data_IF_317465718738
#
_entry.id   IF_317465718738
#
_cell.length_a   1.000
_cell.length_b   1.000
_cell.length_c   1.000
_cell.angle_alpha   90.00
_cell.angle_beta   90.00
_cell.angle_gamma   90.00
#
_symmetry.space_group_name_H-M   'P 1'
#
loop_
_entity.id
_entity.type
_entity.pdbx_description
1 polymer ?
#
# COMPACT_ATOMS: atom_id res chain seq x y z
N UNK A 1 1.93 57.38 25.36
CA UNK A 1 0.73 56.98 24.90
C UNK A 1 0.44 56.82 23.67
N UNK A 2 0.61 55.68 22.73
CA UNK A 2 0.10 54.71 23.15
C UNK A 2 -0.07 53.96 21.87
N UNK A 3 0.76 52.71 22.34
CA UNK A 3 1.11 51.32 21.11
C UNK A 3 -0.19 50.97 19.99
N UNK A 4 0.26 50.44 19.26
CA UNK A 4 -0.63 49.91 18.03
C UNK A 4 0.13 48.56 17.73
N UNK A 5 0.61 47.57 18.21
CA UNK A 5 1.57 46.54 17.49
C UNK A 5 0.27 45.89 16.76
N UNK A 6 1.03 45.70 15.84
CA UNK A 6 0.40 45.00 14.44
C UNK A 6 0.80 43.60 14.56
N UNK A 7 -0.63 42.75 15.26
CA UNK A 7 -0.68 41.31 15.50
C UNK A 7 -0.15 40.24 13.91
N UNK A 8 1.01 39.69 13.73
CA UNK A 8 1.31 39.07 12.73
C UNK A 8 0.15 37.77 13.28
N UNK A 9 -0.66 37.40 12.30
CA UNK A 9 -1.55 36.34 12.14
C UNK A 9 -0.52 35.12 11.69
N UNK A 10 0.00 33.97 12.83
CA UNK A 10 0.77 32.71 12.26
C UNK A 10 -0.99 31.58 12.01
N UNK A 11 -1.07 31.80 10.51
CA UNK A 11 -1.74 30.79 9.98
C UNK A 11 -1.27 29.44 10.37
N UNK A 12 -1.60 28.50 11.28
CA UNK A 12 -0.81 27.63 11.41
C UNK A 12 -1.78 26.41 10.57
N UNK A 13 -1.30 25.98 9.13
CA UNK A 13 -2.38 25.21 9.02
C UNK A 13 -1.94 23.69 9.79
N UNK A 14 -2.68 23.04 10.21
CA UNK A 14 -3.07 22.05 11.17
C UNK A 14 -2.81 21.03 10.01
N UNK A 15 -1.84 20.49 9.72
CA UNK A 15 -1.63 18.89 9.27
C UNK A 15 -2.02 18.08 9.61
N UNK A 16 -3.50 17.32 8.98
CA UNK A 16 -3.77 16.23 9.79
C UNK A 16 -2.73 15.27 9.66
N UNK A 17 -2.25 15.04 11.15
CA UNK A 17 -1.84 13.84 11.18
C UNK A 17 -2.36 12.32 10.87
N UNK A 18 -2.10 11.85 9.96
CA UNK A 18 -3.40 10.37 10.38
C UNK A 18 -1.94 9.07 10.69
N UNK A 19 -2.75 8.86 11.83
CA UNK A 19 -1.58 8.44 12.66
C UNK A 19 -1.41 6.96 12.19
N UNK A 20 -1.15 6.33 11.33
CA UNK A 20 -1.01 4.86 10.62
C UNK A 20 -1.30 3.41 11.98
N UNK A 21 -2.32 2.97 11.74
CA UNK A 21 -3.02 2.18 12.22
C UNK A 21 -2.43 0.65 11.84
N UNK A 22 -1.98 -0.04 13.20
CA UNK A 22 -0.82 -1.48 13.24
C UNK A 22 -1.68 -2.23 13.24
N UNK A 23 -1.73 -3.17 12.33
CA UNK A 23 -2.66 -4.70 12.77
C UNK A 23 -1.37 -5.98 13.17
N UNK A 24 -1.37 -6.76 14.14
CA UNK A 24 -0.69 -7.83 14.33
C UNK A 24 -0.93 -8.91 13.39
N UNK A 25 -0.29 -10.05 12.94
CA UNK A 25 -0.86 -11.11 11.53
C UNK A 25 -1.95 -11.70 12.10
N UNK A 26 -2.34 -12.23 13.63
CA UNK A 26 -3.78 -13.02 13.88
C UNK A 26 -4.78 -11.69 13.67
N UNK A 27 -4.40 -10.27 13.94
CA UNK A 27 -6.01 -9.26 13.67
C UNK A 27 -5.94 -9.18 12.19
N UNK A 28 -4.97 -8.69 10.91
CA UNK A 28 -4.71 -9.39 9.86
C UNK A 28 -5.87 -10.63 9.39
N UNK A 29 -5.33 -11.93 9.70
CA UNK A 29 -5.73 -12.85 9.57
C UNK A 29 -7.06 -12.78 9.43
N UNK A 30 -7.59 -12.41 11.07
CA UNK A 30 -9.05 -12.93 11.12
C UNK A 30 -9.83 -11.59 10.62
N UNK A 31 -9.68 -10.41 9.85
CA UNK A 31 -9.99 -9.49 9.27
C UNK A 31 -10.20 -10.47 8.02
N UNK A 32 -9.06 -10.27 7.36
CA UNK A 32 -9.17 -11.11 6.01
C UNK A 32 -10.44 -12.62 5.65
N UNK A 33 -10.01 -13.52 7.10
CA UNK A 33 -11.35 -14.64 6.62
C UNK A 33 -12.41 -14.21 6.86
N UNK A 34 -13.23 -12.83 7.25
CA UNK A 34 -14.16 -12.27 8.02
C UNK A 34 -14.82 -11.41 6.50
N UNK A 35 -13.45 -11.14 5.57
CA UNK A 35 -13.55 -10.03 4.28
C UNK A 35 -13.68 -8.72 4.70
N UNK A 36 -13.06 -8.31 6.32
CA UNK A 36 -13.36 -7.26 6.37
C UNK A 36 -11.91 -6.58 6.66
N UNK A 37 -11.25 -6.51 5.76
CA UNK A 37 -9.89 -6.24 5.70
C UNK A 37 -10.02 -4.79 6.14
N UNK A 38 -9.13 -3.81 6.51
CA UNK A 38 -8.75 -2.21 7.20
C UNK A 38 -9.08 -2.10 6.30
N UNK A 39 -9.25 -0.22 6.49
CA UNK A 39 -9.62 0.67 5.50
C UNK A 39 -8.42 1.17 5.18
N UNK A 40 -7.74 1.75 4.37
CA UNK A 40 -6.54 2.10 3.94
C UNK A 40 -6.76 3.95 3.02
N UNK A 41 -5.62 4.72 3.42
CA UNK A 41 -5.59 5.68 2.97
C UNK A 41 -4.98 6.15 1.27
N UNK A 42 -4.34 7.35 1.28
CA UNK A 42 -4.21 7.03 0.01
C UNK A 42 -2.87 6.30 -0.62
N UNK A 43 -2.97 5.50 -1.39
CA UNK A 43 -1.31 4.89 -2.01
C UNK A 43 -0.58 5.49 -2.96
N UNK A 44 0.55 5.21 -2.37
CA UNK A 44 1.70 6.08 -2.95
C UNK A 44 2.60 4.81 -3.48
N UNK A 45 3.18 5.37 -4.80
CA UNK A 45 4.12 4.39 -5.47
C UNK A 45 5.40 4.23 -4.67
N UNK A 46 5.49 3.09 -4.34
CA UNK A 46 7.07 2.73 -3.56
C UNK A 46 8.23 1.97 -4.47
N UNK A 47 8.07 1.34 -5.77
CA UNK A 47 8.77 1.13 -6.31
C UNK A 47 8.09 1.19 -8.14
N UNK A 48 8.78 1.98 -8.75
CA UNK A 48 8.52 1.33 -10.64
C UNK A 48 9.44 1.27 -11.42
N UNK A 49 9.83 0.18 -12.17
CA UNK A 49 10.91 -0.83 -12.29
C UNK A 49 10.82 -1.11 -13.96
N UNK A 50 11.65 -0.69 -14.77
CA UNK A 50 11.07 -1.69 -15.93
C UNK A 50 11.63 -2.83 -16.16
N UNK A 51 10.68 -3.77 -16.34
CA UNK A 51 10.93 -5.14 -16.48
C UNK A 51 10.06 -5.65 -17.11
N UNK A 52 10.83 -7.39 -17.83
CA UNK A 52 9.90 -8.03 -18.42
C UNK A 52 8.43 -8.97 -17.83
N UNK A 53 7.81 -9.22 -18.24
CA UNK A 53 6.56 -8.89 -17.89
C UNK A 53 6.75 -10.66 -17.38
N UNK A 54 6.96 -11.36 -17.81
CA UNK A 54 7.68 -12.80 -17.53
C UNK A 54 8.20 -13.34 -16.23
N UNK A 55 9.11 -12.61 -16.44
CA UNK A 55 10.21 -12.65 -14.97
C UNK A 55 9.35 -11.40 -13.62
N UNK A 56 8.12 -10.34 -14.29
CA UNK A 56 8.08 -9.77 -13.03
C UNK A 56 6.84 -10.79 -12.43
N UNK A 57 6.34 -11.37 -13.14
CA UNK A 57 5.18 -12.67 -12.70
C UNK A 57 5.90 -13.86 -12.25
N UNK A 58 7.03 -14.27 -11.71
CA UNK A 58 7.65 -14.99 -11.39
C UNK A 58 7.99 -14.27 -10.45
N UNK A 59 8.33 -13.25 -10.20
CA UNK A 59 9.19 -12.45 -8.84
C UNK A 59 7.69 -11.81 -7.87
N UNK A 60 6.42 -12.22 -8.49
CA UNK A 60 5.15 -11.56 -7.72
C UNK A 60 4.58 -12.85 -7.35
N UNK A 61 4.66 -13.80 -7.82
CA UNK A 61 4.25 -15.69 -7.69
C UNK A 61 5.68 -16.20 -6.33
N UNK A 62 6.81 -15.84 -6.54
CA UNK A 62 8.08 -15.80 -5.27
C UNK A 62 7.32 -15.23 -3.88
N UNK A 63 6.85 -13.63 -4.46
CA UNK A 63 6.29 -12.59 -3.26
C UNK A 63 4.71 -13.26 -2.32
N UNK A 64 4.23 -14.03 -3.36
CA UNK A 64 3.01 -14.47 -2.97
C UNK A 64 3.25 -15.69 -1.77
N UNK A 65 4.26 -17.03 -2.59
CA UNK A 65 4.66 -18.14 -2.05
C UNK A 65 4.93 -17.96 -0.39
N UNK A 66 6.48 -16.85 -0.36
CA UNK A 66 6.67 -16.25 1.00
C UNK A 66 6.00 -15.30 1.68
N UNK A 67 4.58 -15.01 1.31
CA UNK A 67 3.76 -13.93 1.97
C UNK A 67 2.66 -14.80 2.85
N UNK A 68 1.75 -15.79 1.78
CA UNK A 68 0.50 -16.31 2.54
C UNK A 68 1.04 -17.71 3.92
N UNK A 69 2.38 -17.53 4.24
CA UNK A 69 2.63 -18.32 5.70
C UNK A 69 2.12 -17.33 6.34
N UNK A 70 2.37 -16.03 6.55
CA UNK A 70 3.09 -15.06 7.31
C UNK A 70 1.55 -13.89 7.61
N UNK A 71 1.39 -13.62 6.19
CA UNK A 71 0.40 -12.52 6.07
C UNK A 71 -0.78 -12.99 5.04
N UNK A 72 -1.73 -12.22 5.33
CA UNK A 72 -2.67 -12.18 3.47
C UNK A 72 -2.31 -11.80 2.94
N UNK A 73 -2.46 -12.72 1.66
CA UNK A 73 -1.59 -12.63 0.30
C UNK A 73 -3.24 -13.14 -0.57
N UNK A 74 -3.00 -12.32 -1.89
CA UNK A 74 -4.00 -12.65 -2.62
C UNK A 74 -3.58 -11.83 -4.26
N UNK A 75 -3.71 -13.23 -5.12
CA UNK A 75 -3.82 -12.85 -6.56
C UNK A 75 -4.86 -12.04 -6.91
N UNK A 76 -5.21 -10.95 -7.50
CA UNK A 76 -6.36 -10.39 -7.85
C UNK A 76 -6.86 -10.69 -9.44
N UNK A 77 -5.22 -9.97 -10.16
CA UNK A 77 -5.73 -10.96 -11.64
C UNK A 77 -4.20 -11.92 -12.06
N UNK A 78 -4.70 -12.13 -12.55
CA UNK A 78 -3.74 -13.09 -13.29
C UNK A 78 -3.80 -13.65 -14.61
N UNK A 79 -3.33 -12.93 -15.89
CA UNK A 79 -3.35 -13.19 -17.20
C UNK A 79 -2.66 -12.80 -18.07
N UNK A 80 -2.57 -13.00 -18.87
CA UNK A 80 -1.46 -13.12 -20.38
C UNK A 80 -0.47 -11.26 -20.04
N UNK A 81 -1.77 -10.37 -19.40
CA UNK A 81 -1.00 -8.76 -20.26
C UNK A 81 -1.18 -8.14 -18.59
N UNK A 82 -1.67 -8.32 -17.62
CA UNK A 82 -1.78 -7.57 -16.35
C UNK A 82 -1.48 -9.14 -14.86
N UNK A 83 -0.72 -8.66 -14.07
CA UNK A 83 -0.57 -9.52 -12.69
C UNK A 83 -0.49 -8.56 -11.86
N UNK A 84 -1.12 -8.98 -10.69
CA UNK A 84 -1.85 -7.82 -9.54
C UNK A 84 -1.66 -8.78 -8.33
N UNK A 85 -0.86 -8.78 -7.49
CA UNK A 85 -1.30 -9.66 -5.93
C UNK A 85 -1.24 -8.25 -4.83
N UNK A 86 -2.13 -8.58 -3.97
CA UNK A 86 -2.39 -7.62 -2.48
C UNK A 86 -1.91 -8.45 -1.36
N UNK A 87 -0.91 -7.95 -0.74
CA UNK A 87 -0.39 -7.94 0.55
C UNK A 87 -0.54 -7.70 1.42
N UNK A 88 -1.41 -7.61 2.99
CA UNK A 88 -1.85 -7.38 3.39
C UNK A 88 -0.57 -7.10 4.72
N UNK A 89 0.36 -6.34 4.44
CA UNK A 89 1.64 -6.49 5.91
C UNK A 89 0.43 -5.70 7.34
N UNK A 90 1.44 -5.48 8.40
CA UNK A 90 1.46 -4.53 9.61
C UNK A 90 0.52 -3.51 9.30
N UNK A 91 1.44 -2.41 9.09
CA UNK A 91 0.91 -1.18 8.68
C UNK A 91 0.03 -0.84 7.57
N UNK A 92 0.05 -1.45 6.46
CA UNK A 92 -0.55 -1.32 5.05
C UNK A 92 -0.18 -2.39 4.06
N UNK A 93 -1.61 -1.94 2.62
CA UNK A 93 -1.82 -2.81 2.20
C UNK A 93 -0.38 -2.70 1.12
N UNK A 94 0.09 -3.39 0.23
CA UNK A 94 0.95 -3.39 -0.70
C UNK A 94 0.24 -3.90 -1.88
N UNK A 95 0.51 -3.33 -3.34
CA UNK A 95 -0.07 -3.55 -4.29
C UNK A 95 1.44 -3.75 -5.24
N UNK A 96 1.49 -5.19 -5.67
CA UNK A 96 2.82 -5.66 -7.01
C UNK A 96 1.70 -5.48 -8.12
N UNK A 97 2.21 -5.46 -8.86
CA UNK A 97 1.57 -5.12 -10.43
C UNK A 97 2.64 -5.22 -11.52
N UNK A 98 2.25 -6.30 -12.19
CA UNK A 98 3.10 -6.63 -13.62
C UNK A 98 2.09 -5.74 -14.90
N UNK A 99 2.64 -5.15 -15.25
CA UNK A 99 2.00 -4.90 -17.32
C UNK A 99 3.17 -4.85 -17.88
N UNK A 100 2.52 -5.88 -18.96
CA UNK A 100 3.21 -6.02 -20.30
C UNK A 100 2.90 -5.45 -21.46
N UNK A 101 1.65 -4.24 -21.30
CA UNK A 101 1.65 -3.11 -22.29
C UNK A 101 3.01 -1.80 -21.58
N UNK A 102 3.33 -1.72 -20.50
CA UNK A 102 4.10 -0.70 -19.68
C UNK A 102 5.00 -0.95 -19.86
N UNK A 103 5.72 -2.80 -19.57
CA UNK A 103 7.27 -2.99 -20.06
C UNK A 103 7.33 -2.90 -18.55
N UNK A 104 6.89 -2.81 -17.60
CA UNK A 104 7.26 -2.53 -15.80
C UNK A 104 6.43 -3.53 -14.38
N UNK A 105 6.95 -3.50 -13.91
CA UNK A 105 6.79 -3.19 -12.60
C UNK A 105 6.27 -2.71 -11.86
N UNK A 106 5.15 -1.75 -10.73
CA UNK A 106 5.29 -0.99 -10.22
C UNK A 106 4.30 -1.64 -9.10
N UNK A 107 4.94 -0.84 -7.74
CA UNK A 107 4.49 -1.59 -6.55
C UNK A 107 3.78 0.04 -5.80
N UNK A 108 2.80 -0.16 -5.38
CA UNK A 108 2.19 1.10 -4.30
C UNK A 108 1.91 0.37 -2.61
N UNK A 109 2.12 1.52 -1.80
CA UNK A 109 1.51 1.08 -0.33
C UNK A 109 0.31 1.82 0.09
N UNK A 110 -0.55 1.41 0.62
CA UNK A 110 -1.56 2.33 1.32
C UNK A 110 -1.77 1.91 2.73
N UNK A 111 -0.95 2.77 3.56
CA UNK A 111 -1.23 2.59 5.11
C UNK A 111 -2.44 2.68 5.82
N UNK A 112 -2.81 1.89 6.68
CA UNK A 112 -4.23 1.72 7.12
C UNK A 112 -4.73 2.56 8.15
N UNK A 113 -5.87 2.79 8.16
CA UNK A 113 -6.82 4.43 8.97
C UNK A 113 -8.31 3.29 9.90
#
# INVERSE_FOLDING_TARGET
MKTLILALLLIVTAVPAFASVTYTKENLTTLYSKGKLPKVGPAVTIDDTAMDFSECRNQGNETYTSSIGNYPAKIIIDSGVLYTLKLWKENALIVFNCSRTDGKRTMTQADYQ
#
